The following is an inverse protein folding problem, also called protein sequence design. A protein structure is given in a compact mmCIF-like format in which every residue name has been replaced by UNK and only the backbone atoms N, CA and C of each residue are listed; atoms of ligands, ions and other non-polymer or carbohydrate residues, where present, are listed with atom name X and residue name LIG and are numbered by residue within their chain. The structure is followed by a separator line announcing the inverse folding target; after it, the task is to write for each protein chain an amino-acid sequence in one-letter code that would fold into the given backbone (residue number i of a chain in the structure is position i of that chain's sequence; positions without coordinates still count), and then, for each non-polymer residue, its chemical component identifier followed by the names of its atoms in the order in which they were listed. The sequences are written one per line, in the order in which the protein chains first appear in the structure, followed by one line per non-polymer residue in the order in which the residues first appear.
data_IF_513324966854
#
_entry.id   IF_513324966854
#
_cell.length_a   1.000
_cell.length_b   1.000
_cell.length_c   1.000
_cell.angle_alpha   90.00
_cell.angle_beta   90.00
_cell.angle_gamma   90.00
#
_symmetry.space_group_name_H-M   'P 1'
#
loop_
_entity.id
_entity.type
_entity.pdbx_description
1 polymer ?
2 non-polymer ?
3 water ?
#
# COMPACT_ATOMS: atom_id res chain seq x y z
N UNK A 10 23.62 6.99 10.77
CA UNK A 10 22.19 7.11 11.06
C UNK A 10 21.73 8.55 10.84
N UNK A 11 20.95 8.76 9.79
CA UNK A 11 20.47 10.10 9.45
C UNK A 11 18.98 10.10 9.11
N UNK A 12 18.33 11.23 9.37
CA UNK A 12 16.91 11.40 9.10
C UNK A 12 16.62 11.43 7.61
N UNK A 13 15.38 11.14 7.23
CA UNK A 13 15.00 11.13 5.83
C UNK A 13 13.49 11.34 5.68
N UNK A 14 13.02 11.26 4.44
CA UNK A 14 11.59 11.32 4.16
C UNK A 14 11.15 10.01 3.53
N UNK A 15 9.87 9.69 3.66
CA UNK A 15 9.34 8.52 2.98
C UNK A 15 9.47 8.71 1.47
N UNK A 16 9.32 9.96 1.02
CA UNK A 16 9.47 10.28 -0.40
C UNK A 16 10.85 9.90 -0.93
N UNK A 17 11.88 10.20 -0.14
CA UNK A 17 13.24 9.87 -0.55
C UNK A 17 13.52 8.37 -0.51
N UNK A 18 13.16 7.71 0.57
CA UNK A 18 13.48 6.30 0.73
C UNK A 18 12.71 5.40 -0.25
N UNK A 19 11.51 5.85 -0.63
CA UNK A 19 10.64 5.04 -1.49
C UNK A 19 10.34 5.64 -2.86
N UNK A 20 11.26 6.46 -3.37
CA UNK A 20 11.08 7.07 -4.67
C UNK A 20 11.13 6.08 -5.81
N UNK A 21 12.09 5.16 -5.75
CA UNK A 21 12.27 4.15 -6.79
C UNK A 21 11.35 2.94 -6.57
N UNK A 22 10.47 3.02 -5.57
CA UNK A 22 9.52 1.95 -5.33
C UNK A 22 8.46 1.98 -6.41
N UNK A 23 8.26 0.84 -7.09
CA UNK A 23 7.25 0.79 -8.15
C UNK A 23 5.84 0.86 -7.58
N UNK A 24 5.09 1.86 -8.01
CA UNK A 24 3.67 1.92 -7.71
C UNK A 24 3.02 2.30 -9.02
N UNK A 25 1.73 2.06 -9.11
CA UNK A 25 1.05 2.19 -10.39
C UNK A 25 0.27 3.48 -10.57
N UNK A 26 -0.04 3.79 -11.82
CA UNK A 26 -1.08 4.76 -12.11
C UNK A 26 -2.21 3.98 -12.77
N UNK A 27 -3.44 4.30 -12.41
CA UNK A 27 -4.58 3.50 -12.85
C UNK A 27 -5.68 4.40 -13.36
N UNK A 28 -6.55 3.85 -14.20
CA UNK A 28 -7.80 4.52 -14.51
C UNK A 28 -8.89 3.88 -13.68
N UNK A 29 -9.67 4.73 -13.01
CA UNK A 29 -10.85 4.26 -12.28
C UNK A 29 -12.08 4.74 -13.03
N UNK A 30 -12.95 3.81 -13.38
CA UNK A 30 -14.06 4.20 -14.26
C UNK A 30 -15.33 3.42 -14.01
N UNK A 31 -16.45 4.07 -14.27
CA UNK A 31 -17.77 3.45 -14.19
C UNK A 31 -18.75 4.15 -15.08
N UNK A 32 -19.75 3.39 -15.52
CA UNK A 32 -20.90 3.92 -16.22
C UNK A 32 -21.92 4.33 -15.19
N UNK A 33 -22.23 5.62 -15.16
CA UNK A 33 -23.21 6.13 -14.22
C UNK A 33 -24.40 6.68 -15.00
N UNK A 34 -25.51 5.95 -14.96
CA UNK A 34 -26.72 6.33 -15.70
C UNK A 34 -26.43 6.52 -17.18
N UNK A 35 -25.59 5.65 -17.72
CA UNK A 35 -25.27 5.66 -19.13
C UNK A 35 -24.19 6.66 -19.51
N UNK A 36 -23.66 7.36 -18.52
CA UNK A 36 -22.60 8.33 -18.78
C UNK A 36 -21.29 7.87 -18.18
N UNK A 37 -20.26 7.88 -19.01
CA UNK A 37 -18.93 7.46 -18.58
C UNK A 37 -18.32 8.46 -17.61
N UNK A 38 -17.84 7.96 -16.48
CA UNK A 38 -17.12 8.77 -15.50
C UNK A 38 -15.80 8.08 -15.22
N UNK A 39 -14.70 8.81 -15.30
CA UNK A 39 -13.40 8.21 -15.07
C UNK A 39 -12.37 9.21 -14.59
N UNK A 40 -11.38 8.70 -13.89
CA UNK A 40 -10.30 9.56 -13.45
C UNK A 40 -9.05 8.71 -13.32
N UNK A 41 -7.90 9.35 -13.32
CA UNK A 41 -6.66 8.65 -13.17
C UNK A 41 -6.14 8.89 -11.75
N UNK A 42 -5.65 7.85 -11.11
CA UNK A 42 -5.07 8.00 -9.77
C UNK A 42 -3.73 7.30 -9.69
N UNK A 43 -2.84 7.78 -8.81
CA UNK A 43 -1.52 7.19 -8.68
C UNK A 43 -1.31 6.62 -7.27
N UNK A 44 -0.06 6.25 -7.00
CA UNK A 44 0.34 5.56 -5.78
C UNK A 44 -0.51 4.29 -5.64
N UNK A 45 -0.73 3.61 -6.78
CA UNK A 45 -1.52 2.39 -6.73
C UNK A 45 -0.67 1.21 -6.29
N UNK A 46 -1.11 0.50 -5.25
CA UNK A 46 -0.39 -0.68 -4.76
C UNK A 46 -1.36 -1.67 -4.19
N UNK A 47 -1.03 -2.96 -4.30
CA UNK A 47 -1.78 -3.98 -3.57
C UNK A 47 -1.47 -3.88 -2.08
N UNK A 48 -2.47 -3.91 -1.22
CA UNK A 48 -2.22 -3.89 0.24
C UNK A 48 -2.55 -5.25 0.85
N UNK A 49 -3.13 -6.16 0.05
CA UNK A 49 -3.37 -7.52 0.49
C UNK A 49 -3.51 -8.41 -0.73
N UNK A 50 -3.04 -9.64 -0.66
CA UNK A 50 -3.07 -10.53 -1.84
C UNK A 50 -4.24 -11.51 -1.86
N UNK A 51 -4.42 -12.21 -0.75
CA UNK A 51 -5.46 -13.23 -0.62
C UNK A 51 -6.16 -13.05 0.73
N UNK A 52 -7.30 -12.34 0.74
CA UNK A 52 -8.00 -11.79 -0.44
C UNK A 52 -7.35 -10.52 -0.97
N UNK A 53 -7.59 -10.21 -2.25
CA UNK A 53 -6.96 -9.02 -2.85
C UNK A 53 -7.65 -7.71 -2.47
N UNK A 54 -6.85 -6.78 -1.94
CA UNK A 54 -7.28 -5.39 -1.78
C UNK A 54 -6.17 -4.47 -2.28
N UNK A 55 -6.56 -3.32 -2.80
CA UNK A 55 -5.61 -2.40 -3.42
C UNK A 55 -5.86 -0.99 -2.91
N UNK A 56 -4.90 -0.12 -3.14
CA UNK A 56 -4.97 1.24 -2.64
C UNK A 56 -4.52 2.21 -3.72
N UNK A 57 -5.13 3.39 -3.75
CA UNK A 57 -4.61 4.50 -4.55
C UNK A 57 -4.97 5.81 -3.89
N UNK A 58 -4.36 6.89 -4.35
CA UNK A 58 -4.62 8.22 -3.81
C UNK A 58 -5.41 9.07 -4.80
N UNK A 59 -6.40 9.79 -4.29
CA UNK A 59 -7.18 10.69 -5.12
C UNK A 59 -7.23 12.07 -4.46
N UNK A 60 -7.07 13.12 -5.27
CA UNK A 60 -7.06 14.49 -4.76
C UNK A 60 -8.45 14.89 -4.25
N UNK A 61 -8.48 15.60 -3.12
CA UNK A 61 -9.74 15.96 -2.48
C UNK A 61 -10.51 16.99 -3.28
N UNK A 62 -9.83 17.62 -4.24
CA UNK A 62 -10.47 18.61 -5.11
C UNK A 62 -11.16 17.96 -6.30
N UNK A 63 -10.97 16.65 -6.49
CA UNK A 63 -11.54 15.93 -7.63
C UNK A 63 -13.06 16.05 -7.68
N UNK A 64 -13.56 16.48 -8.83
CA UNK A 64 -14.99 16.63 -9.04
C UNK A 64 -15.58 15.33 -9.59
N UNK A 65 -14.72 14.49 -10.14
CA UNK A 65 -15.14 13.20 -10.65
C UNK A 65 -15.23 12.13 -9.55
N UNK A 66 -14.32 12.16 -8.57
CA UNK A 66 -14.33 11.09 -7.58
C UNK A 66 -15.66 10.95 -6.81
N UNK A 67 -16.29 12.06 -6.35
CA UNK A 67 -17.58 11.90 -5.66
C UNK A 67 -18.64 11.21 -6.51
N UNK A 68 -18.49 11.27 -7.83
CA UNK A 68 -19.42 10.61 -8.74
C UNK A 68 -19.15 9.12 -8.82
N UNK A 69 -17.97 8.71 -8.37
CA UNK A 69 -17.54 7.31 -8.51
C UNK A 69 -17.55 6.54 -7.20
N UNK A 70 -17.29 7.23 -6.10
CA UNK A 70 -16.93 6.54 -4.85
C UNK A 70 -18.04 5.65 -4.30
N UNK A 71 -19.29 5.98 -4.59
CA UNK A 71 -20.43 5.23 -4.07
C UNK A 71 -21.05 4.29 -5.09
N UNK A 72 -20.36 4.04 -6.20
CA UNK A 72 -20.89 3.13 -7.20
C UNK A 72 -20.66 1.69 -6.74
N UNK A 73 -21.59 0.79 -7.08
CA UNK A 73 -21.53 -0.62 -6.67
C UNK A 73 -20.21 -1.28 -7.05
N UNK A 74 -19.76 -1.07 -8.29
CA UNK A 74 -18.47 -1.61 -8.71
C UNK A 74 -17.69 -0.60 -9.55
N UNK A 75 -16.40 -0.49 -9.26
CA UNK A 75 -15.53 0.35 -10.06
C UNK A 75 -14.63 -0.51 -10.91
N UNK A 76 -14.31 -0.02 -12.10
CA UNK A 76 -13.33 -0.67 -12.94
C UNK A 76 -11.97 -0.03 -12.72
N UNK A 77 -11.00 -0.81 -12.26
CA UNK A 77 -9.62 -0.32 -12.19
C UNK A 77 -8.83 -0.90 -13.35
N UNK A 78 -8.31 -0.05 -14.23
CA UNK A 78 -7.42 -0.53 -15.28
C UNK A 78 -6.02 -0.07 -14.92
N UNK A 79 -5.08 -1.00 -14.76
CA UNK A 79 -3.71 -0.61 -14.42
C UNK A 79 -2.98 -0.13 -15.67
N UNK A 80 -2.55 1.12 -15.66
CA UNK A 80 -2.03 1.74 -16.88
C UNK A 80 -0.53 1.50 -17.02
N UNK A 81 0.16 1.36 -15.89
CA UNK A 81 1.58 1.12 -15.89
C UNK A 81 2.19 1.68 -14.61
N UNK A 82 3.52 1.69 -14.53
CA UNK A 82 4.19 2.30 -13.40
C UNK A 82 4.01 3.82 -13.47
N UNK A 83 3.80 4.46 -12.32
CA UNK A 83 3.32 5.85 -12.31
C UNK A 83 4.34 6.86 -12.86
N UNK A 84 5.60 6.45 -12.98
CA UNK A 84 6.63 7.34 -13.52
C UNK A 84 6.89 7.07 -15.00
N UNK A 85 6.26 6.05 -15.57
CA UNK A 85 6.48 5.72 -16.97
C UNK A 85 5.70 6.67 -17.87
N UNK A 86 6.35 7.20 -18.91
CA UNK A 86 5.72 8.23 -19.73
C UNK A 86 4.51 7.71 -20.49
N UNK A 87 4.57 6.47 -20.95
CA UNK A 87 3.45 5.87 -21.67
C UNK A 87 2.24 5.72 -20.75
N UNK A 88 2.49 5.40 -19.47
CA UNK A 88 1.42 5.27 -18.50
C UNK A 88 0.81 6.62 -18.20
N UNK A 89 1.65 7.64 -18.03
CA UNK A 89 1.18 9.00 -17.82
C UNK A 89 0.30 9.47 -18.98
N UNK A 90 0.68 9.08 -20.19
CA UNK A 90 -0.08 9.48 -21.39
C UNK A 90 -1.47 8.84 -21.35
N UNK A 91 -1.55 7.59 -20.92
CA UNK A 91 -2.83 6.92 -20.76
C UNK A 91 -3.66 7.61 -19.68
N UNK A 92 -2.99 8.05 -18.62
CA UNK A 92 -3.67 8.75 -17.54
C UNK A 92 -4.27 10.06 -18.06
N UNK A 93 -3.49 10.77 -18.89
CA UNK A 93 -3.97 12.02 -19.45
C UNK A 93 -5.19 11.79 -20.32
N UNK A 94 -5.15 10.74 -21.12
CA UNK A 94 -6.28 10.43 -22.02
C UNK A 94 -7.51 10.07 -21.20
N UNK A 95 -7.29 9.32 -20.13
CA UNK A 95 -8.38 8.97 -19.22
C UNK A 95 -9.09 10.22 -18.73
N UNK A 96 -8.30 11.23 -18.36
CA UNK A 96 -8.85 12.49 -17.87
C UNK A 96 -9.41 13.38 -18.97
N UNK A 97 -9.12 13.04 -20.22
CA UNK A 97 -9.57 13.86 -21.35
C UNK A 97 -10.70 13.14 -22.08
N UNK A 98 -11.71 12.74 -21.30
CA UNK A 98 -12.89 12.05 -21.81
C UNK A 98 -12.53 10.74 -22.53
N UNK A 99 -11.51 10.03 -22.03
CA UNK A 99 -11.06 8.76 -22.63
C UNK A 99 -10.73 8.91 -24.11
N UNK A 100 -10.06 10.00 -24.45
CA UNK A 100 -9.75 10.32 -25.84
C UNK A 100 -8.90 9.25 -26.47
N UNK A 101 -9.36 8.73 -27.61
CA UNK A 101 -8.61 7.75 -28.37
C UNK A 101 -8.58 6.36 -27.77
N UNK A 102 -9.34 6.15 -26.70
CA UNK A 102 -9.36 4.87 -26.02
C UNK A 102 -10.64 4.07 -26.32
N UNK A 103 -10.53 2.75 -26.24
CA UNK A 103 -11.70 1.87 -26.23
C UNK A 103 -12.06 1.51 -24.79
N UNK A 104 -13.32 1.69 -24.43
CA UNK A 104 -13.74 1.31 -23.09
C UNK A 104 -14.72 0.13 -23.13
N UNK A 105 -14.72 -0.65 -22.06
CA UNK A 105 -15.59 -1.82 -21.93
C UNK A 105 -16.40 -1.63 -20.67
N UNK A 106 -17.73 -1.61 -20.81
CA UNK A 106 -18.59 -1.42 -19.64
C UNK A 106 -19.28 -2.72 -19.27
N UNK A 107 -18.94 -3.25 -18.10
CA UNK A 107 -19.58 -4.45 -17.58
C UNK A 107 -21.02 -4.16 -17.18
N UNK A 108 -21.87 -5.19 -17.11
CA UNK A 108 -23.26 -4.96 -16.68
C UNK A 108 -23.35 -4.32 -15.28
N UNK A 109 -22.33 -4.54 -14.45
CA UNK A 109 -22.29 -3.98 -13.10
C UNK A 109 -22.06 -2.48 -13.11
N UNK A 110 -21.63 -1.95 -14.25
CA UNK A 110 -21.29 -0.54 -14.34
C UNK A 110 -19.80 -0.29 -14.31
N UNK A 111 -19.01 -1.31 -13.96
CA UNK A 111 -17.55 -1.14 -13.94
C UNK A 111 -17.03 -0.98 -15.37
N UNK A 112 -16.10 -0.05 -15.56
CA UNK A 112 -15.59 0.25 -16.91
C UNK A 112 -14.09 0.05 -16.98
N UNK A 113 -13.62 -0.59 -18.05
CA UNK A 113 -12.19 -0.86 -18.21
C UNK A 113 -11.66 -0.33 -19.54
N UNK A 114 -10.36 -0.08 -19.57
CA UNK A 114 -9.71 0.40 -20.79
C UNK A 114 -9.11 -0.76 -21.58
N UNK A 115 -9.59 -0.97 -22.80
CA UNK A 115 -9.05 -2.04 -23.62
C UNK A 115 -7.59 -1.73 -23.96
N UNK A 116 -6.73 -2.75 -23.85
CA UNK A 116 -5.33 -2.57 -24.18
C UNK A 116 -4.46 -2.45 -22.94
N UNK A 117 -5.11 -2.37 -21.78
CA UNK A 117 -4.36 -2.42 -20.52
C UNK A 117 -4.32 -3.88 -20.06
N UNK A 118 -3.26 -4.24 -19.35
CA UNK A 118 -2.95 -5.64 -19.08
C UNK A 118 -3.72 -6.23 -17.90
N UNK A 119 -4.20 -5.37 -17.01
CA UNK A 119 -4.85 -5.85 -15.81
C UNK A 119 -6.12 -5.05 -15.49
N UNK A 120 -7.23 -5.76 -15.38
CA UNK A 120 -8.51 -5.20 -14.97
C UNK A 120 -8.91 -5.73 -13.62
N UNK A 121 -9.21 -4.82 -12.70
CA UNK A 121 -9.66 -5.20 -11.37
C UNK A 121 -11.04 -4.61 -11.09
N UNK A 122 -12.06 -5.45 -11.07
CA UNK A 122 -13.39 -4.96 -10.72
C UNK A 122 -13.49 -4.90 -9.20
N UNK A 123 -13.78 -3.72 -8.69
CA UNK A 123 -13.51 -3.42 -7.28
C UNK A 123 -14.61 -2.62 -6.60
N UNK A 124 -14.65 -2.66 -5.27
CA UNK A 124 -15.58 -1.86 -4.50
C UNK A 124 -14.85 -1.14 -3.38
N UNK A 125 -15.19 0.12 -3.14
CA UNK A 125 -14.54 0.87 -2.06
C UNK A 125 -14.74 0.19 -0.72
N UNK A 126 -13.64 0.00 0.01
CA UNK A 126 -13.69 -0.67 1.30
C UNK A 126 -13.47 0.32 2.42
N UNK A 127 -12.56 1.26 2.20
CA UNK A 127 -12.22 2.23 3.23
C UNK A 127 -11.66 3.53 2.62
N UNK A 128 -11.97 4.66 3.24
CA UNK A 128 -11.41 5.96 2.83
C UNK A 128 -10.58 6.54 3.96
N UNK A 129 -9.31 6.83 3.70
CA UNK A 129 -8.40 7.30 4.74
C UNK A 129 -7.84 8.67 4.36
N UNK A 130 -8.17 9.71 5.15
CA UNK A 130 -7.68 11.05 4.83
C UNK A 130 -6.15 11.13 4.84
N UNK A 131 -5.60 11.87 3.90
CA UNK A 131 -4.15 12.00 3.78
C UNK A 131 -3.77 13.36 3.21
N UNK A 132 -3.91 14.40 4.03
CA UNK A 132 -3.61 15.76 3.60
C UNK A 132 -4.54 16.24 2.48
N UNK A 133 -3.97 16.66 1.36
CA UNK A 133 -4.76 17.20 0.26
C UNK A 133 -5.36 16.09 -0.60
N UNK A 134 -5.19 14.83 -0.18
CA UNK A 134 -5.76 13.72 -0.93
C UNK A 134 -6.34 12.68 0.02
N UNK A 135 -6.85 11.61 -0.58
CA UNK A 135 -7.47 10.53 0.18
C UNK A 135 -6.94 9.20 -0.30
N UNK A 136 -6.59 8.34 0.65
CA UNK A 136 -6.21 6.96 0.37
C UNK A 136 -7.46 6.11 0.24
N UNK A 137 -7.64 5.53 -0.94
CA UNK A 137 -8.81 4.70 -1.21
C UNK A 137 -8.37 3.24 -1.19
N UNK A 138 -8.93 2.46 -0.27
CA UNK A 138 -8.63 1.04 -0.21
C UNK A 138 -9.84 0.32 -0.76
N UNK A 139 -9.63 -0.59 -1.70
CA UNK A 139 -10.74 -1.25 -2.37
C UNK A 139 -10.61 -2.76 -2.31
N UNK A 140 -11.76 -3.43 -2.21
CA UNK A 140 -11.81 -4.88 -2.31
C UNK A 140 -11.93 -5.25 -3.79
N UNK A 141 -11.09 -6.16 -4.25
CA UNK A 141 -11.13 -6.60 -5.65
C UNK A 141 -12.02 -7.82 -5.77
N UNK A 142 -13.04 -7.77 -6.62
CA UNK A 142 -13.99 -8.88 -6.72
C UNK A 142 -13.80 -9.72 -7.98
N UNK A 143 -13.19 -9.14 -9.00
CA UNK A 143 -12.88 -9.88 -10.22
C UNK A 143 -11.58 -9.37 -10.82
N UNK A 144 -10.76 -10.31 -11.27
CA UNK A 144 -9.50 -10.00 -11.94
C UNK A 144 -9.49 -10.53 -13.36
N UNK A 145 -9.19 -9.68 -14.33
CA UNK A 145 -9.06 -10.11 -15.71
C UNK A 145 -7.70 -9.71 -16.26
N UNK A 146 -7.04 -10.65 -16.95
CA UNK A 146 -5.74 -10.38 -17.55
C UNK A 146 -5.83 -10.48 -19.07
N UNK A 147 -5.40 -9.43 -19.76
CA UNK A 147 -5.47 -9.39 -21.21
C UNK A 147 -4.21 -9.97 -21.84
N UNK B 14 -2.58 -17.60 -10.02
CA UNK B 14 -3.44 -16.56 -10.57
C UNK B 14 -3.22 -15.22 -9.87
N UNK B 15 -3.60 -15.14 -8.60
CA UNK B 15 -3.49 -13.89 -7.84
C UNK B 15 -2.05 -13.43 -7.75
N UNK B 16 -1.14 -14.36 -7.51
CA UNK B 16 0.28 -14.03 -7.42
C UNK B 16 0.81 -13.53 -8.75
N UNK B 17 0.38 -14.18 -9.83
CA UNK B 17 0.83 -13.83 -11.18
C UNK B 17 0.34 -12.43 -11.57
N UNK B 18 -0.90 -12.12 -11.20
CA UNK B 18 -1.49 -10.83 -11.51
C UNK B 18 -0.73 -9.68 -10.86
N UNK B 19 -0.37 -9.87 -9.59
CA UNK B 19 0.27 -8.82 -8.80
C UNK B 19 1.77 -9.04 -8.64
N UNK B 20 2.35 -9.88 -9.50
CA UNK B 20 3.77 -10.16 -9.45
C UNK B 20 4.65 -8.95 -9.76
N UNK B 21 4.14 -8.04 -10.58
CA UNK B 21 4.84 -6.81 -10.93
C UNK B 21 4.95 -5.85 -9.73
N UNK B 22 4.18 -6.10 -8.68
CA UNK B 22 4.20 -5.27 -7.47
C UNK B 22 4.90 -5.97 -6.32
N UNK B 23 6.16 -5.61 -6.04
CA UNK B 23 6.92 -6.14 -4.91
C UNK B 23 6.49 -5.50 -3.60
N UNK B 24 6.80 -6.16 -2.50
CA UNK B 24 6.44 -5.60 -1.20
C UNK B 24 7.46 -6.02 -0.17
N UNK B 25 7.43 -5.39 0.99
CA UNK B 25 8.47 -5.63 1.96
C UNK B 25 8.06 -6.53 3.10
N UNK B 26 9.06 -7.05 3.80
CA UNK B 26 8.84 -7.71 5.07
C UNK B 26 9.48 -6.81 6.13
N UNK B 27 8.79 -6.63 7.24
CA UNK B 27 9.22 -5.68 8.27
C UNK B 27 9.16 -6.29 9.65
N UNK B 28 9.95 -5.72 10.57
CA UNK B 28 9.79 -6.03 11.98
C UNK B 28 9.03 -4.88 12.63
N UNK B 29 8.01 -5.24 13.39
CA UNK B 29 7.17 -4.27 14.09
C UNK B 29 7.47 -4.44 15.57
N UNK B 30 7.87 -3.37 16.26
CA UNK B 30 8.30 -3.57 17.63
C UNK B 30 8.05 -2.36 18.54
N UNK B 31 7.80 -2.65 19.81
CA UNK B 31 7.71 -1.60 20.82
C UNK B 31 8.11 -2.09 22.18
N UNK B 32 8.53 -1.15 23.03
CA UNK B 32 8.77 -1.41 24.43
C UNK B 32 7.48 -1.20 25.18
N UNK B 33 6.95 -2.26 25.78
CA UNK B 33 5.70 -2.14 26.51
C UNK B 33 5.94 -2.52 27.96
N UNK B 34 5.84 -1.54 28.84
CA UNK B 34 6.16 -1.72 30.27
C UNK B 34 7.57 -2.28 30.43
N UNK B 35 8.50 -1.76 29.64
CA UNK B 35 9.88 -2.18 29.71
C UNK B 35 10.15 -3.57 29.14
N UNK B 36 9.14 -4.15 28.49
CA UNK B 36 9.30 -5.46 27.86
C UNK B 36 9.15 -5.36 26.35
N UNK B 37 10.13 -5.91 25.65
CA UNK B 37 10.16 -5.87 24.19
C UNK B 37 9.08 -6.76 23.59
N UNK B 38 8.25 -6.18 22.74
CA UNK B 38 7.27 -6.94 22.01
C UNK B 38 7.48 -6.72 20.52
N UNK B 39 7.58 -7.80 19.76
CA UNK B 39 7.84 -7.65 18.34
C UNK B 39 7.30 -8.79 17.50
N UNK B 40 7.04 -8.48 16.25
CA UNK B 40 6.55 -9.47 15.29
C UNK B 40 7.02 -9.10 13.91
N UNK B 41 6.94 -10.06 12.99
CA UNK B 41 7.27 -9.82 11.61
C UNK B 41 5.97 -9.68 10.81
N UNK B 42 5.94 -8.73 9.88
CA UNK B 42 4.76 -8.55 9.03
C UNK B 42 5.15 -8.44 7.56
N UNK B 43 4.21 -8.77 6.68
CA UNK B 43 4.50 -8.82 5.26
C UNK B 43 3.57 -7.91 4.47
N UNK B 44 3.71 -7.96 3.15
CA UNK B 44 3.00 -7.06 2.24
C UNK B 44 3.17 -5.58 2.67
N UNK B 45 4.38 -5.22 3.07
CA UNK B 45 4.66 -3.84 3.44
C UNK B 45 4.80 -2.95 2.20
N UNK B 46 3.99 -1.89 2.12
CA UNK B 46 4.04 -0.94 1.01
C UNK B 46 3.75 0.48 1.48
N UNK B 47 4.29 1.49 0.77
CA UNK B 47 3.85 2.87 1.03
C UNK B 47 2.49 3.11 0.38
N UNK B 48 1.57 3.77 1.07
CA UNK B 48 0.28 4.08 0.46
C UNK B 48 0.06 5.57 0.24
N UNK B 49 0.93 6.39 0.81
CA UNK B 49 0.91 7.85 0.57
C UNK B 49 2.30 8.39 0.89
N UNK B 50 2.84 9.24 0.02
CA UNK B 50 4.20 9.75 0.23
C UNK B 50 4.22 11.02 1.07
N UNK B 51 3.26 11.92 0.81
CA UNK B 51 3.19 13.21 1.47
C UNK B 51 1.73 13.65 1.67
N UNK B 52 1.18 13.46 2.88
CA UNK B 52 1.79 12.90 4.09
C UNK B 52 2.12 11.41 3.98
N UNK B 53 3.16 10.98 4.71
CA UNK B 53 3.66 9.61 4.68
C UNK B 53 2.76 8.63 5.42
N UNK B 54 2.21 7.66 4.70
CA UNK B 54 1.52 6.54 5.31
C UNK B 54 1.96 5.23 4.66
N UNK B 55 1.96 4.16 5.45
CA UNK B 55 2.38 2.85 4.97
C UNK B 55 1.36 1.81 5.40
N UNK B 56 1.46 0.62 4.80
CA UNK B 56 0.56 -0.47 5.10
C UNK B 56 1.35 -1.77 5.28
N UNK B 57 0.92 -2.62 6.21
CA UNK B 57 1.38 -4.01 6.21
C UNK B 57 0.26 -4.94 6.68
N UNK B 58 0.48 -6.24 6.52
CA UNK B 58 -0.51 -7.24 6.93
C UNK B 58 -0.01 -8.02 8.11
N UNK B 59 -0.87 -8.24 9.10
CA UNK B 59 -0.51 -9.06 10.27
C UNK B 59 -1.50 -10.21 10.40
N UNK B 60 -0.99 -11.38 10.77
CA UNK B 60 -1.86 -12.56 10.87
C UNK B 60 -2.85 -12.42 12.03
N UNK B 61 -4.10 -12.84 11.81
CA UNK B 61 -5.11 -12.72 12.84
C UNK B 61 -4.84 -13.65 14.02
N UNK B 62 -3.98 -14.64 13.81
CA UNK B 62 -3.58 -15.54 14.88
C UNK B 62 -2.46 -14.97 15.76
N UNK B 63 -1.94 -13.80 15.39
CA UNK B 63 -0.83 -13.24 16.17
C UNK B 63 -1.19 -12.97 17.63
N UNK B 64 -0.38 -13.48 18.54
CA UNK B 64 -0.59 -13.23 19.96
C UNK B 64 0.10 -11.92 20.37
N UNK B 65 1.06 -11.48 19.57
CA UNK B 65 1.83 -10.29 19.89
C UNK B 65 1.11 -9.03 19.37
N UNK B 66 0.48 -9.11 18.22
CA UNK B 66 -0.13 -7.91 17.63
C UNK B 66 -1.13 -7.20 18.58
N UNK B 67 -2.00 -7.95 19.30
CA UNK B 67 -2.86 -7.30 20.29
C UNK B 67 -2.13 -6.42 21.31
N UNK B 68 -0.89 -6.78 21.65
CA UNK B 68 -0.12 -6.00 22.62
C UNK B 68 0.44 -4.72 22.00
N UNK B 69 0.52 -4.69 20.67
CA UNK B 69 1.13 -3.58 19.96
C UNK B 69 0.16 -2.58 19.36
N UNK B 70 -1.02 -3.03 18.95
CA UNK B 70 -1.84 -2.20 18.07
C UNK B 70 -2.23 -0.86 18.68
N UNK B 71 -2.28 -0.80 20.01
CA UNK B 71 -2.76 0.40 20.69
C UNK B 71 -1.63 1.25 21.28
N UNK B 72 -0.38 0.91 20.99
CA UNK B 72 0.75 1.66 21.55
C UNK B 72 0.89 3.00 20.80
N UNK B 73 1.33 4.05 21.50
CA UNK B 73 1.48 5.39 20.90
C UNK B 73 2.36 5.41 19.66
N UNK B 74 3.46 4.66 19.69
CA UNK B 74 4.38 4.61 18.55
C UNK B 74 4.92 3.21 18.37
N UNK B 75 4.97 2.76 17.12
CA UNK B 75 5.55 1.47 16.79
C UNK B 75 6.79 1.70 15.95
N UNK B 76 7.80 0.85 16.14
CA UNK B 76 8.98 0.91 15.30
C UNK B 76 8.82 -0.06 14.14
N UNK B 77 8.91 0.45 12.91
CA UNK B 77 8.94 -0.41 11.73
C UNK B 77 10.39 -0.47 11.26
N UNK B 78 11.00 -1.65 11.32
CA UNK B 78 12.29 -1.84 10.70
C UNK B 78 12.07 -2.57 9.36
N UNK B 79 12.46 -1.94 8.26
CA UNK B 79 12.26 -2.58 6.95
C UNK B 79 13.39 -3.59 6.73
N UNK B 80 13.04 -4.86 6.59
CA UNK B 80 14.04 -5.92 6.53
C UNK B 80 14.52 -6.18 5.12
N UNK B 81 13.64 -5.97 4.14
CA UNK B 81 13.95 -6.24 2.75
C UNK B 81 12.72 -6.63 1.99
N UNK B 82 12.91 -7.10 0.75
CA UNK B 82 11.79 -7.49 -0.06
C UNK B 82 11.32 -8.86 0.41
N UNK B 83 10.01 -9.09 0.33
CA UNK B 83 9.36 -10.31 0.83
C UNK B 83 9.98 -11.63 0.41
N UNK B 84 10.52 -11.68 -0.81
CA UNK B 84 11.04 -12.92 -1.37
C UNK B 84 12.56 -13.06 -1.21
N UNK B 85 13.13 -12.19 -0.40
CA UNK B 85 14.56 -12.23 -0.11
C UNK B 85 14.80 -13.12 1.11
N UNK B 86 15.56 -14.19 0.92
CA UNK B 86 15.85 -15.12 2.02
C UNK B 86 16.54 -14.46 3.22
N UNK B 87 17.41 -13.50 2.98
CA UNK B 87 18.08 -12.82 4.07
C UNK B 87 17.06 -12.04 4.89
N UNK B 88 16.12 -11.40 4.21
CA UNK B 88 15.08 -10.64 4.89
C UNK B 88 14.16 -11.58 5.69
N UNK B 89 13.87 -12.74 5.14
CA UNK B 89 13.03 -13.71 5.83
C UNK B 89 13.75 -14.24 7.07
N UNK B 90 15.07 -14.38 6.97
CA UNK B 90 15.87 -14.82 8.12
C UNK B 90 15.81 -13.81 9.27
N UNK B 91 15.92 -12.53 8.93
CA UNK B 91 15.81 -11.47 9.95
C UNK B 91 14.41 -11.50 10.55
N UNK B 92 13.42 -11.71 9.70
CA UNK B 92 12.04 -11.77 10.16
C UNK B 92 11.87 -12.90 11.18
N UNK B 93 12.58 -13.99 10.97
CA UNK B 93 12.46 -15.15 11.85
C UNK B 93 13.06 -14.80 13.20
N UNK B 94 14.17 -14.06 13.17
CA UNK B 94 14.87 -13.68 14.39
C UNK B 94 14.03 -12.73 15.21
N UNK B 95 13.32 -11.84 14.52
CA UNK B 95 12.38 -10.94 15.17
C UNK B 95 11.34 -11.71 15.96
N UNK B 96 10.82 -12.77 15.38
CA UNK B 96 9.82 -13.59 16.06
C UNK B 96 10.43 -14.38 17.20
N UNK B 97 11.75 -14.50 17.20
CA UNK B 97 12.46 -15.32 18.18
C UNK B 97 13.09 -14.45 19.27
N UNK B 98 12.31 -13.53 19.82
CA UNK B 98 12.77 -12.61 20.86
C UNK B 98 14.03 -11.86 20.42
N UNK B 99 14.09 -11.51 19.14
CA UNK B 99 15.19 -10.73 18.57
C UNK B 99 16.56 -11.38 18.79
N UNK B 100 16.61 -12.69 18.59
CA UNK B 100 17.81 -13.49 18.81
C UNK B 100 19.02 -12.99 18.00
N UNK B 101 20.05 -12.56 18.72
CA UNK B 101 21.29 -12.14 18.09
C UNK B 101 21.23 -10.75 17.48
N UNK B 102 20.14 -10.04 17.74
CA UNK B 102 19.95 -8.68 17.23
C UNK B 102 20.22 -7.60 18.26
N UNK B 103 20.69 -6.45 17.78
CA UNK B 103 20.72 -5.26 18.59
C UNK B 103 19.44 -4.47 18.37
N UNK B 104 18.81 -4.04 19.45
CA UNK B 104 17.60 -3.25 19.32
C UNK B 104 17.81 -1.86 19.92
N UNK B 105 17.09 -0.89 19.35
CA UNK B 105 17.14 0.48 19.81
C UNK B 105 15.74 0.90 20.23
N UNK B 106 15.59 1.33 21.48
CA UNK B 106 14.28 1.77 21.97
C UNK B 106 14.24 3.26 22.13
N UNK B 107 13.40 3.92 21.33
CA UNK B 107 13.20 5.36 21.45
C UNK B 107 12.43 5.71 22.72
N UNK B 108 12.53 6.97 23.20
CA UNK B 108 11.74 7.33 24.38
C UNK B 108 10.24 7.19 24.19
N UNK B 109 9.80 7.14 22.94
CA UNK B 109 8.40 6.99 22.63
C UNK B 109 7.94 5.55 22.85
N UNK B 110 8.90 4.65 22.99
CA UNK B 110 8.60 3.23 23.09
C UNK B 110 8.76 2.48 21.77
N UNK B 111 8.92 3.20 20.67
CA UNK B 111 9.16 2.55 19.35
C UNK B 111 10.52 1.87 19.35
N UNK B 112 10.58 0.65 18.81
CA UNK B 112 11.81 -0.16 18.83
C UNK B 112 12.25 -0.54 17.43
N UNK B 113 13.54 -0.42 17.16
CA UNK B 113 14.09 -0.71 15.85
C UNK B 113 15.24 -1.71 15.92
N UNK B 114 15.47 -2.40 14.81
CA UNK B 114 16.59 -3.34 14.71
C UNK B 114 17.78 -2.65 14.08
N UNK B 115 18.87 -2.55 14.83
CA UNK B 115 20.10 -1.99 14.32
C UNK B 115 20.63 -2.92 13.25
N UNK B 116 21.03 -2.35 12.13
CA UNK B 116 21.53 -3.16 11.04
C UNK B 116 20.52 -3.28 9.93
N UNK B 117 19.35 -2.70 10.14
CA UNK B 117 18.38 -2.61 9.05
C UNK B 117 18.48 -1.22 8.41
N UNK B 118 18.13 -1.11 7.13
CA UNK B 118 18.39 0.09 6.34
C UNK B 118 17.45 1.25 6.64
N UNK B 119 16.21 0.94 7.02
CA UNK B 119 15.17 1.95 7.12
C UNK B 119 14.36 1.77 8.40
N UNK B 120 14.29 2.83 9.20
CA UNK B 120 13.49 2.85 10.42
C UNK B 120 12.31 3.81 10.27
N UNK B 121 11.08 3.31 10.38
CA UNK B 121 9.90 4.16 10.33
C UNK B 121 9.21 4.19 11.68
N UNK B 122 9.25 5.32 12.37
CA UNK B 122 8.53 5.44 13.63
C UNK B 122 7.09 5.82 13.31
N UNK B 123 6.14 4.97 13.70
CA UNK B 123 4.80 5.02 13.12
C UNK B 123 3.67 4.88 14.13
N UNK B 124 2.47 5.28 13.73
CA UNK B 124 1.30 5.16 14.59
C UNK B 124 0.14 4.59 13.78
N UNK B 125 -0.61 3.66 14.35
CA UNK B 125 -1.72 3.03 13.61
C UNK B 125 -2.81 4.05 13.29
N UNK B 126 -3.31 4.01 12.06
CA UNK B 126 -4.33 4.93 11.56
C UNK B 126 -5.64 4.19 11.30
N UNK B 127 -5.54 3.02 10.68
CA UNK B 127 -6.72 2.25 10.32
C UNK B 127 -6.43 0.75 10.28
N UNK B 128 -7.42 -0.05 10.71
CA UNK B 128 -7.36 -1.51 10.61
C UNK B 128 -8.42 -2.01 9.63
N UNK B 129 -8.04 -2.86 8.67
CA UNK B 129 -8.99 -3.39 7.69
C UNK B 129 -8.92 -4.89 7.68
N UNK B 130 -10.03 -5.58 7.98
CA UNK B 130 -9.94 -7.04 7.98
C UNK B 130 -9.72 -7.58 6.58
N UNK B 131 -8.95 -8.67 6.47
CA UNK B 131 -8.66 -9.24 5.17
C UNK B 131 -8.37 -10.73 5.26
N UNK B 132 -9.42 -11.54 5.31
CA UNK B 132 -9.25 -12.98 5.39
C UNK B 132 -8.59 -13.40 6.69
N UNK B 133 -7.45 -14.09 6.61
CA UNK B 133 -6.77 -14.58 7.80
C UNK B 133 -5.82 -13.56 8.37
N UNK B 134 -5.81 -12.37 7.78
CA UNK B 134 -4.94 -11.31 8.29
C UNK B 134 -5.70 -9.99 8.36
N UNK B 135 -5.01 -8.97 8.83
CA UNK B 135 -5.55 -7.64 8.98
C UNK B 135 -4.59 -6.67 8.31
N UNK B 136 -5.14 -5.79 7.47
CA UNK B 136 -4.36 -4.70 6.89
C UNK B 136 -4.22 -3.58 7.90
N UNK B 137 -2.99 -3.16 8.14
CA UNK B 137 -2.72 -2.11 9.12
C UNK B 137 -2.17 -0.92 8.36
N UNK B 138 -2.88 0.20 8.39
CA UNK B 138 -2.40 1.43 7.76
C UNK B 138 -1.87 2.36 8.85
N UNK B 139 -0.69 2.92 8.65
CA UNK B 139 -0.05 3.72 9.70
C UNK B 139 0.46 5.05 9.19
N UNK B 140 0.38 6.07 10.05
CA UNK B 140 1.04 7.34 9.78
C UNK B 140 2.52 7.20 10.14
N UNK B 141 3.41 7.72 9.31
CA UNK B 141 4.84 7.70 9.62
C UNK B 141 5.27 9.05 10.18
N UNK B 142 5.89 9.03 11.37
CA UNK B 142 6.25 10.26 12.07
C UNK B 142 7.72 10.60 11.97
N UNK B 143 8.56 9.60 11.76
CA UNK B 143 9.98 9.84 11.61
C UNK B 143 10.57 8.76 10.73
N UNK B 144 11.51 9.14 9.87
CA UNK B 144 12.20 8.19 9.02
C UNK B 144 13.70 8.30 9.27
N UNK B 145 14.34 7.17 9.58
CA UNK B 145 15.79 7.18 9.78
C UNK B 145 16.44 6.17 8.86
N UNK B 146 17.53 6.59 8.21
CA UNK B 146 18.29 5.74 7.30
C UNK B 146 19.66 5.42 7.89
N UNK B 147 20.07 4.15 7.80
CA UNK B 147 21.43 3.78 8.21
C UNK B 147 22.31 3.70 6.96
N UNK B 148 23.33 4.56 6.92
CA UNK B 148 24.21 4.64 5.76
C UNK B 148 25.15 3.43 5.67
N UNK B 149 25.35 2.76 6.81
CA UNK B 149 26.26 1.61 6.85
C UNK B 149 25.58 0.34 6.37
N UNK B 150 24.29 0.45 6.06
CA UNK B 150 23.51 -0.69 5.57
C UNK B 150 23.14 -0.46 4.11
N UNK B 151 23.34 -1.49 3.29
CA UNK B 151 22.95 -1.42 1.89
C UNK B 151 21.46 -1.12 1.83
N UNK B 152 21.07 -0.14 1.00
CA UNK B 152 19.66 0.24 0.86
C UNK B 152 18.82 -0.88 0.24
N UNK B 153 17.53 -0.91 0.57
CA UNK B 153 16.62 -1.90 0.02
C UNK B 153 16.41 -1.56 -1.45
N UNK B 154 16.37 -2.58 -2.30
CA UNK B 154 16.17 -2.37 -3.73
C UNK B 154 14.80 -2.89 -4.15
X LIG C 1 -14.39 -8.19 -23.07
X LIG C 1 -14.53 -7.09 -24.14
X LIG C 1 -13.44 -7.22 -25.22
X LIG C 1 -13.62 -8.59 -25.96
X LIG C 1 -13.61 -6.08 -26.24
X LIG C 1 -12.56 -6.13 -27.35
X LIG C 1 -13.20 -8.62 -22.87
X LIG C 1 -15.35 -8.61 -22.41
X LIG C 1 -12.80 -9.52 -25.87
X LIG C 1 -14.69 -8.63 -26.67
X LIG C 1 -11.81 -7.12 -27.53
X LIG C 1 -12.49 -5.11 -28.11
X LIG C 1 -12.17 -7.14 -24.64
#
# INVERSE_FOLDING_TARGET
GSMVNSNNKLTASSLREAFGHFPSGVVAIAAEVNGTLEGLAASTFVPVSLDPPLVSFCVQNTSTTWPKLKDRPMLGISVLGEEHDEAARTLAAKTGDRFAGLETVSRPTGAVFIKGTALWLESAVEQLIPAGDHTIVVLRVNEVTVDANVAPIVFHRSGFRRLGA
GSMVNSNNKLTASSLREAFGHFPSGVVAIAAEVNGTLEGLAASTFVPVSLDPPLVSFCVQNTSTTWPKLKDRPMLGISVLGEEHDEAARTLAAKTGDRFAGLETVSRPTGAVFIKGTALWLESAVEQLIPAGDHTIVVLRVNEVTVDANVAPIVFHRSGFRRLGA
FLC CAC CA CB CBC CG CGC OA1 OA2 OB1 OB2 OG1 OG2 OHB
#
